data_IF_953561263325
#
_entry.id   IF_953561263325
#
_cell.length_a   1.000
_cell.length_b   1.000
_cell.length_c   1.000
_cell.angle_alpha   90.00
_cell.angle_beta   90.00
_cell.angle_gamma   90.00
#
_symmetry.space_group_name_H-M   'P 1'
#
loop_
_entity.id
_entity.type
_entity.pdbx_description
1 polymer ?
#
# COMPACT_ATOMS: atom_id res chain seq x y z
N UNK A 1 16.67 -5.47 -2.94
CA UNK A 1 15.67 -5.06 -2.32
C UNK A 1 15.59 -3.82 -2.47
N UNK A 2 14.19 -2.99 -2.67
CA UNK A 2 13.72 -2.12 -3.13
C UNK A 2 12.76 -1.81 -1.78
N UNK A 3 13.59 -0.53 -0.94
CA UNK A 3 12.80 0.16 0.02
C UNK A 3 12.01 0.92 -0.14
N UNK A 4 10.50 1.01 0.28
CA UNK A 4 9.70 2.47 -0.25
C UNK A 4 9.58 3.22 1.24
N UNK A 5 9.90 4.75 1.28
CA UNK A 5 9.59 5.33 2.17
C UNK A 5 8.08 6.00 2.04
N UNK A 6 7.50 6.96 2.77
CA UNK A 6 6.26 7.46 2.42
C UNK A 6 5.91 8.09 1.44
N UNK A 7 4.93 7.82 0.86
CA UNK A 7 4.90 8.16 -0.30
C UNK A 7 5.28 7.81 -1.74
N UNK A 8 6.13 7.17 -0.95
CA UNK A 8 7.18 6.02 -2.48
C UNK A 8 5.83 4.98 -2.81
N UNK A 9 6.25 4.34 -4.56
CA UNK A 9 5.61 3.24 -4.91
C UNK A 9 6.70 2.41 -5.41
N UNK A 10 6.42 1.35 -5.95
CA UNK A 10 6.82 0.25 -6.60
C UNK A 10 6.60 -0.87 -7.27
N UNK A 11 7.01 -1.63 -8.25
CA UNK A 11 6.98 -2.72 -8.55
C UNK A 11 8.08 -3.37 -9.09
N UNK A 12 7.96 -5.18 -9.09
CA UNK A 12 9.06 -6.09 -9.57
C UNK A 12 8.73 -6.63 -9.97
N UNK A 13 8.88 -7.37 -11.07
CA UNK A 13 8.72 -9.22 -11.44
C UNK A 13 10.17 -9.78 -11.31
N UNK A 14 10.98 -9.33 -10.34
CA UNK A 14 12.73 -9.67 -10.83
C UNK A 14 12.86 -10.70 -9.44
N UNK A 15 13.34 -12.08 -9.95
CA UNK A 15 13.08 -13.36 -9.10
C UNK A 15 14.18 -12.67 -8.13
N UNK A 16 14.23 -13.57 -6.58
CA UNK A 16 14.93 -12.74 -5.73
C UNK A 16 14.63 -11.35 -4.64
N UNK A 17 14.08 -10.71 -5.15
CA UNK A 17 13.68 -9.48 -5.17
C UNK A 17 12.65 -9.18 -3.90
N UNK A 18 12.53 -8.46 -3.22
CA UNK A 18 11.49 -8.16 -1.90
C UNK A 18 11.68 -6.63 -1.97
N UNK A 19 10.29 -6.25 -2.08
CA UNK A 19 9.92 -4.77 -1.97
C UNK A 19 9.70 -4.60 -0.37
N UNK A 20 9.84 -3.84 0.17
CA UNK A 20 9.56 -3.23 2.02
C UNK A 20 9.57 -2.24 1.96
N UNK A 21 8.27 -1.63 3.43
CA UNK A 21 8.27 -0.47 3.75
C UNK A 21 7.80 -0.10 5.36
N UNK A 22 8.40 0.20 5.76
CA UNK A 22 8.57 0.44 7.38
C UNK A 22 7.69 1.44 8.04
N UNK A 23 7.60 0.75 9.53
CA UNK A 23 6.37 2.17 10.59
C UNK A 23 5.55 2.20 9.78
N UNK A 24 4.32 1.94 9.42
CA UNK A 24 2.89 1.91 8.97
C UNK A 24 2.26 2.70 10.27
N UNK A 25 2.08 3.48 10.73
CA UNK A 25 1.18 3.81 11.49
C UNK A 25 -0.33 4.16 11.19
N UNK A 26 -0.34 5.64 10.85
CA UNK A 26 -2.03 5.59 10.47
C UNK A 26 -1.43 6.06 8.96
N UNK A 27 -0.44 5.71 8.15
CA UNK A 27 -0.23 5.41 6.80
C UNK A 27 -0.44 3.96 6.67
N UNK A 28 -1.34 3.29 5.05
CA UNK A 28 -1.36 2.03 4.49
C UNK A 28 -0.53 1.77 3.43
N UNK A 29 0.24 0.76 3.46
CA UNK A 29 0.81 -0.22 2.37
C UNK A 29 -0.33 -0.56 1.14
N UNK A 30 -0.71 -0.45 0.09
CA UNK A 30 -1.43 -0.92 -0.93
C UNK A 30 -0.81 -2.09 -1.83
N UNK A 31 -0.82 -3.49 -1.33
CA UNK A 31 0.17 -4.30 -2.08
C UNK A 31 -1.00 -4.70 -3.03
N UNK A 32 -0.06 -4.59 -4.57
CA UNK A 32 -0.43 -5.68 -5.97
C UNK A 32 0.49 -7.04 -6.08
N UNK A 33 -0.57 -7.98 -6.35
CA UNK A 33 0.05 -8.58 -7.10
C UNK A 33 -0.85 -9.62 -8.62
N UNK A 34 -0.37 -9.13 -9.92
CA UNK A 34 -0.69 -9.94 -10.80
C UNK A 34 -0.65 -11.44 -11.06
N UNK A 35 -1.27 -12.16 -10.71
CA UNK A 35 -1.38 -13.32 -10.97
C UNK A 35 -0.81 -14.29 -12.10
N UNK A 36 -1.08 -13.56 -13.12
CA UNK A 36 -0.36 -13.91 -14.72
C UNK A 36 0.57 -13.97 -15.11
N UNK A 37 1.43 -12.72 -14.48
CA UNK A 37 2.50 -12.29 -14.73
C UNK A 37 3.41 -12.19 -13.92
N UNK A 38 3.04 -12.23 -12.64
CA UNK A 38 4.10 -12.19 -11.41
C UNK A 38 4.54 -11.27 -10.65
N UNK A 39 3.74 -10.23 -11.42
CA UNK A 39 4.18 -8.83 -10.83
C UNK A 39 3.84 -8.46 -9.58
N UNK A 40 4.43 -8.04 -8.92
CA UNK A 40 4.10 -7.46 -7.55
C UNK A 40 4.21 -5.93 -7.56
N UNK A 41 3.80 -5.56 -6.18
CA UNK A 41 4.03 -3.75 -6.59
C UNK A 41 3.55 -3.36 -5.33
N UNK A 42 3.87 -2.17 -4.40
CA UNK A 42 3.42 -1.82 -3.80
C UNK A 42 3.38 -0.11 -3.45
N UNK A 43 2.55 0.61 -2.51
CA UNK A 43 2.67 1.66 -3.10
C UNK A 43 2.03 2.39 -0.91
N UNK A 44 3.06 3.38 -0.06
CA UNK A 44 2.94 3.89 0.92
C UNK A 44 2.22 5.22 1.36
N UNK A 45 0.93 4.23 1.35
CA UNK A 45 -0.03 5.83 1.44
C UNK A 45 -0.21 6.83 2.66
N UNK A 46 0.50 8.17 3.02
CA UNK A 46 0.08 8.70 3.55
C UNK A 46 -1.30 9.29 4.16
N UNK A 47 -2.00 9.72 2.75
CA UNK A 47 -3.00 10.90 2.58
C UNK A 47 -4.37 10.29 1.60
N UNK A 48 -5.53 10.34 2.59
CA UNK A 48 -6.37 9.93 1.44
C UNK A 48 -6.85 10.69 0.31
N UNK A 49 -6.30 11.94 0.28
CA UNK A 49 -6.82 12.86 -0.51
C UNK A 49 -5.81 13.97 -1.46
N UNK A 50 -5.68 13.89 -2.59
CA UNK A 50 -4.36 14.84 -2.95
C UNK A 50 -4.72 16.70 -2.92
N UNK A 51 -6.10 16.75 -3.04
CA UNK A 51 -6.54 17.83 -2.56
C UNK A 51 -5.85 19.09 -1.27
N UNK A 52 -5.26 18.12 -0.37
CA UNK A 52 -5.17 18.51 0.87
C UNK A 52 -3.49 19.01 0.89
N UNK A 53 -2.53 18.69 0.33
CA UNK A 53 -1.38 19.02 -0.34
C UNK A 53 -0.93 19.11 -1.86
N UNK A 54 -1.45 19.95 -2.93
CA UNK A 54 -1.31 19.65 -4.02
C UNK A 54 -0.18 19.70 -4.68
N UNK A 55 0.60 20.54 -4.24
CA UNK A 55 2.12 20.58 -4.75
C UNK A 55 2.64 19.23 -4.51
N UNK A 56 2.39 18.87 -3.50
CA UNK A 56 3.18 17.65 -2.93
C UNK A 56 2.74 16.20 -3.39
N UNK A 57 1.44 16.05 -3.97
CA UNK A 57 0.87 15.25 -5.01
C UNK A 57 1.37 15.15 -6.09
N UNK A 58 2.20 16.30 -6.72
CA UNK A 58 2.48 16.61 -7.91
C UNK A 58 4.38 15.60 -8.13
N UNK A 59 4.93 15.85 -6.64
CA UNK A 59 6.33 15.59 -6.33
C UNK A 59 6.05 13.71 -5.92
N UNK A 60 4.80 13.67 -5.27
CA UNK A 60 4.83 12.54 -4.69
C UNK A 60 3.63 11.49 -4.46
N UNK A 61 3.34 11.30 -5.64
CA UNK A 61 1.82 10.71 -5.96
C UNK A 61 1.47 10.15 -5.18
N UNK A 62 2.46 8.92 -4.71
CA UNK A 62 1.72 7.70 -4.10
C UNK A 62 1.57 8.26 -2.20
N UNK A 63 2.46 9.63 -2.40
CA UNK A 63 1.63 10.23 -0.78
C UNK A 63 0.32 10.08 -0.18
N UNK A 64 -0.74 10.18 -1.34
CA UNK A 64 -2.15 10.12 -1.71
C UNK A 64 -2.93 9.18 -1.95
N UNK A 65 -4.22 8.81 -1.71
CA UNK A 65 -4.58 7.35 -2.04
C UNK A 65 -5.37 7.25 -3.64
N UNK A 66 -5.69 8.98 -3.68
CA UNK A 66 -5.84 9.20 -5.10
C UNK A 66 -5.16 9.22 -5.97
N UNK A 67 -3.58 9.54 -5.80
CA UNK A 67 -2.91 9.84 -7.10
C UNK A 67 -1.84 8.61 -6.78
N UNK A 68 -1.79 8.17 -6.11
CA UNK A 68 -1.15 6.88 -5.75
C UNK A 68 -1.12 5.13 -6.07
N UNK A 69 -2.63 4.88 -6.17
CA UNK A 69 -3.28 3.95 -6.69
C UNK A 69 -2.59 4.07 -8.23
N UNK A 70 -3.31 4.68 -9.05
CA UNK A 70 -3.08 5.39 -10.44
C UNK A 70 -1.62 5.35 -10.58
N UNK A 71 -0.67 5.83 -10.03
CA UNK A 71 0.84 5.66 -10.16
C UNK A 71 1.33 4.25 -10.14
N UNK A 72 0.73 3.30 -9.05
CA UNK A 72 1.12 1.99 -8.81
C UNK A 72 0.59 1.08 -9.93
N UNK A 73 -0.60 1.65 -10.43
CA UNK A 73 -1.02 0.44 -11.56
C UNK A 73 -0.21 0.94 -13.04
N UNK A 74 0.22 2.24 -13.08
CA UNK A 74 1.34 2.17 -13.89
C UNK A 74 2.47 1.66 -14.09
N UNK A 75 3.19 1.87 -12.26
CA UNK A 75 4.04 0.90 -12.33
C UNK A 75 3.80 -0.74 -12.86
N UNK A 76 2.94 -1.34 -12.30
CA UNK A 76 3.08 -2.53 -12.63
C UNK A 76 2.56 -2.89 -13.98
N UNK A 77 1.99 -1.78 -14.97
CA UNK A 77 1.85 -2.21 -16.33
C UNK A 77 3.23 -2.29 -16.90
N UNK A 78 3.91 -1.35 -16.59
CA UNK A 78 5.87 -1.01 -17.09
C UNK A 78 6.55 -2.49 -16.60
N UNK A 79 5.64 -3.16 -15.78
CA UNK A 79 6.79 -4.70 -15.80
C UNK A 79 5.17 -5.56 -16.55
N UNK A 80 4.51 -5.50 -16.99
CA UNK A 80 4.07 -6.30 -17.93
C UNK A 80 2.21 -7.00 -17.22
N UNK A 81 2.29 -6.29 -16.14
CA UNK A 81 0.93 -6.46 -15.92
C UNK A 81 -0.42 -5.95 -16.61
N UNK A 82 -1.48 -6.56 -15.98
CA UNK A 82 -2.93 -6.06 -16.82
C UNK A 82 -2.89 -4.41 -16.69
N UNK A 83 -3.45 -3.90 -17.53
CA UNK A 83 -4.39 -2.29 -17.46
C UNK A 83 -5.05 -1.98 -16.22
N UNK A 84 -5.23 -0.91 -15.78
CA UNK A 84 -5.82 -0.63 -14.64
C UNK A 84 -6.08 -1.80 -13.69
N UNK A 85 -4.86 -2.45 -13.00
CA UNK A 85 -5.00 -3.51 -12.22
C UNK A 85 -6.10 -4.64 -12.15
N UNK A 86 -6.45 -4.91 -13.59
CA UNK A 86 -7.42 -6.39 -13.76
C UNK A 86 -6.64 -7.46 -13.42
N UNK A 87 -8.07 -8.13 -12.74
CA UNK A 87 -7.48 -9.37 -12.47
C UNK A 87 -6.15 -9.19 -11.25
N UNK A 88 -5.48 -8.06 -10.73
CA UNK A 88 -4.97 -8.32 -9.60
C UNK A 88 -5.33 -8.45 -8.67
N UNK A 89 -4.65 -9.00 -7.55
CA UNK A 89 -5.29 -9.46 -6.09
C UNK A 89 -3.98 -7.99 -5.44
N UNK A 90 -5.20 -7.96 -4.34
CA UNK A 90 -5.06 -6.65 -3.50
C UNK A 90 -4.64 -7.18 -1.84
N UNK A 91 -3.86 -6.43 -1.29
CA UNK A 91 -3.84 -7.06 -0.01
C UNK A 91 -3.58 -5.25 1.12
N UNK A 92 -3.86 -5.14 2.24
CA UNK A 92 -3.95 -4.17 2.92
C UNK A 92 -3.44 -4.02 4.23
N UNK A 93 -2.46 -3.67 4.69
CA UNK A 93 -1.70 -2.85 5.87
C UNK A 93 -1.16 -1.83 6.60
N UNK A 94 -1.51 -1.86 7.55
CA UNK A 94 -1.20 -0.01 7.95
C UNK A 94 -2.76 0.38 8.88
N UNK A 95 -2.48 1.24 8.87
CA UNK A 95 -3.97 2.30 8.92
C UNK A 95 -4.28 2.33 10.56
N UNK A 96 -3.30 2.11 11.14
CA UNK A 96 -3.04 1.97 12.74
C UNK A 96 -3.95 3.74 13.73
N UNK A 97 -4.69 3.35 14.78
CA UNK A 97 -4.74 4.54 15.27
C UNK A 97 -3.26 5.21 16.46
N UNK A 98 -2.33 6.05 16.19
CA UNK A 98 -1.64 6.82 16.65
C UNK A 98 -2.33 7.89 17.36
N UNK A 99 -2.05 7.83 18.73
CA UNK A 99 -2.82 8.97 19.59
C UNK A 99 -2.77 10.33 19.21
N UNK A 100 -3.58 10.59 18.77
CA UNK A 100 -3.86 12.27 18.63
C UNK A 100 -4.21 12.83 19.82
N UNK A 101 -3.50 13.46 20.32
CA UNK A 101 -4.47 14.60 21.96
C UNK A 101 -5.72 14.68 21.59
N UNK A 102 -6.18 15.11 20.06
CA UNK A 102 -7.29 15.69 19.78
C UNK A 102 -8.41 14.99 19.40
N UNK A 103 -8.46 13.18 19.35
CA UNK A 103 -9.55 12.54 19.31
C UNK A 103 -10.42 12.56 18.15
N UNK A 104 -10.69 13.41 17.41
CA UNK A 104 -11.24 14.12 16.23
C UNK A 104 -10.65 13.68 14.83
N UNK A 105 -9.56 13.15 15.03
CA UNK A 105 -8.86 13.05 13.50
C UNK A 105 -8.44 11.23 13.11
N UNK A 106 -9.35 10.37 13.17
CA UNK A 106 -8.51 9.09 12.45
C UNK A 106 -8.22 8.90 11.00
N UNK A 107 -6.95 9.37 10.63
CA UNK A 107 -6.08 9.44 9.54
C UNK A 107 -5.97 7.93 9.11
N UNK A 108 -5.88 7.39 10.07
CA UNK A 108 -5.86 6.04 9.49
C UNK A 108 -7.06 4.68 8.77
N UNK A 109 -8.10 5.36 9.52
CA UNK A 109 -9.61 4.78 9.44
C UNK A 109 -9.57 5.48 7.64
N UNK A 110 -9.26 7.07 7.50
CA UNK A 110 -9.69 7.71 6.49
C UNK A 110 -8.93 7.47 5.19
N UNK A 111 -7.90 6.80 5.59
CA UNK A 111 -6.63 6.53 4.43
C UNK A 111 -7.58 4.90 3.93
N UNK A 112 -7.76 3.76 4.81
CA UNK A 112 -8.33 2.41 4.49
C UNK A 112 -9.60 2.80 3.76
N UNK A 113 -10.40 3.94 4.10
CA UNK A 113 -11.63 3.81 3.52
C UNK A 113 -11.19 4.71 1.95
N UNK A 114 -10.58 5.51 1.77
CA UNK A 114 -10.43 5.96 0.73
C UNK A 114 -9.86 5.29 -0.92
N UNK A 115 -8.93 4.30 0.31
CA UNK A 115 -8.11 3.44 -0.82
C UNK A 115 -9.04 2.13 -1.15
N UNK A 116 -10.06 1.87 -0.40
CA UNK A 116 -11.11 1.08 -0.53
C UNK A 116 -12.12 1.41 -1.91
N UNK A 117 -12.54 2.70 -1.35
CA UNK A 117 -13.21 3.44 -2.42
C UNK A 117 -13.01 3.58 -3.94
N UNK A 118 -11.47 4.07 -3.99
CA UNK A 118 -10.88 3.68 -4.95
C UNK A 118 -10.85 2.12 -5.80
N UNK A 119 -9.63 1.70 -5.06
CA UNK A 119 -10.04 0.08 -5.72
C UNK A 119 -11.19 -0.61 -6.18
N UNK A 120 -12.24 0.38 -5.21
CA UNK A 120 -13.56 -0.60 -5.64
C UNK A 120 -14.03 0.18 -7.24
N UNK A 121 -13.61 1.52 -7.30
CA UNK A 121 -14.07 2.30 -8.98
C UNK A 121 -12.86 1.61 -10.12
N UNK A 122 -12.15 0.67 -9.63
CA UNK A 122 -11.22 0.08 -10.39
C UNK A 122 -11.83 -1.85 -10.42
N UNK A 123 -12.81 -1.88 -9.95
CA UNK A 123 -13.60 -3.41 -9.29
C UNK A 123 -12.39 -4.35 -9.09
N UNK A 124 -12.08 -3.37 -8.15
CA UNK A 124 -10.73 -4.06 -6.94
C UNK A 124 -11.48 -4.60 -5.81
N UNK A 125 -11.03 -5.19 -4.88
CA UNK A 125 -11.13 -5.24 -3.49
C UNK A 125 -9.74 -5.83 -2.80
N UNK A 126 -9.81 -5.91 -1.41
CA UNK A 126 -8.93 -6.61 -1.01
C UNK A 126 -9.60 -7.87 -0.36
N UNK A 127 -8.49 -8.60 -0.90
CA UNK A 127 -8.57 -10.04 -0.34
C UNK A 127 -7.91 -10.53 1.02
N UNK A 128 -7.25 -9.60 1.30
CA UNK A 128 -6.94 -10.51 3.12
C UNK A 128 -6.14 -8.74 3.49
N UNK A 129 -6.74 -8.32 4.55
CA UNK A 129 -6.09 -6.96 5.03
C UNK A 129 -5.75 -6.83 6.53
N UNK A 130 -4.76 -6.63 7.22
CA UNK A 130 -4.69 -6.38 8.51
C UNK A 130 -4.24 -4.68 8.70
N UNK A 131 -5.20 -4.19 8.95
CA UNK A 131 -5.57 -2.70 9.11
C UNK A 131 -6.42 -1.81 10.46
N UNK A 132 -6.33 -0.92 10.94
CA UNK A 132 -6.48 -0.27 12.18
C UNK A 132 -5.67 -0.96 13.42
N UNK A 133 -5.92 -1.24 14.47
CA UNK A 133 -5.53 -1.09 15.92
C UNK A 133 -4.72 -0.25 15.94
N UNK A 134 -3.60 -0.63 16.76
CA UNK A 134 -2.83 0.36 17.42
C UNK A 134 -1.20 0.17 17.58
N UNK A 135 -0.83 -0.98 16.43
CA UNK A 135 0.69 -1.26 16.58
C UNK A 135 0.80 -0.66 14.96
N UNK A 136 2.21 -0.05 15.20
CA UNK A 136 3.02 0.04 13.30
C UNK A 136 2.94 -1.20 13.07
N UNK A 137 3.24 -1.01 11.68
CA UNK A 137 3.57 -2.70 10.68
C UNK A 137 4.20 -2.50 9.65
N UNK A 138 5.44 -2.89 9.82
CA UNK A 138 6.46 -3.13 8.62
C UNK A 138 6.12 -4.29 7.61
N UNK A 139 6.04 -3.65 6.11
CA UNK A 139 5.51 -5.14 5.14
C UNK A 139 6.53 -4.97 4.52
N UNK A 140 6.95 -6.44 4.36
CA UNK A 140 7.79 -6.95 3.14
C UNK A 140 6.68 -7.59 2.51
N UNK A 141 7.11 -7.79 1.00
CA UNK A 141 6.37 -8.43 -0.01
C UNK A 141 7.72 -8.77 -0.86
N UNK A 142 7.85 -10.66 -1.11
CA UNK A 142 8.54 -11.18 -2.09
C UNK A 142 8.03 -11.36 -3.44
N UNK A 143 9.23 -11.06 -4.26
CA UNK A 143 8.37 -11.22 -5.53
C UNK A 143 8.05 -12.79 -5.63
N UNK A 144 8.77 -13.92 -5.61
CA UNK A 144 8.83 -15.05 -6.16
C UNK A 144 7.72 -15.27 -5.54
N UNK A 145 7.21 -15.31 -4.71
CA UNK A 145 5.86 -15.77 -3.88
C UNK A 145 5.03 -14.45 -3.66
N UNK A 146 4.75 -14.03 -4.15
CA UNK A 146 3.66 -13.22 -4.06
C UNK A 146 3.51 -12.57 -2.24
N UNK A 147 4.50 -13.26 -1.41
CA UNK A 147 4.02 -13.29 0.23
C UNK A 147 4.25 -12.00 0.62
N UNK A 148 2.94 -11.86 1.42
CA UNK A 148 3.26 -10.33 2.36
C UNK A 148 3.29 -10.88 3.45
N UNK A 149 5.00 -10.51 3.94
CA UNK A 149 4.77 -10.68 6.08
C UNK A 149 4.64 -9.46 6.06
N UNK A 150 4.01 -9.28 7.46
CA UNK A 150 3.79 -8.54 8.40
C UNK A 150 4.80 -8.11 9.31
N UNK A 151 5.65 -7.14 10.06
CA UNK A 151 6.22 -7.76 11.69
C UNK A 151 5.93 -6.10 12.86
N UNK A 152 5.67 -6.36 13.82
CA UNK A 152 5.84 -4.70 14.58
C UNK A 152 6.41 -5.60 15.71
N UNK A 153 7.09 -4.11 16.26
CA UNK A 153 7.67 -4.31 17.70
C UNK A 153 6.53 -4.71 18.28
N UNK A 154 6.99 -5.97 19.26
CA UNK A 154 5.79 -6.71 20.55
C UNK A 154 5.13 -7.48 20.36
N UNK A 155 5.19 -8.00 18.52
CA UNK A 155 4.20 -9.03 18.09
C UNK A 155 4.91 -9.54 17.47
N UNK A 156 5.83 -9.86 16.71
CA UNK A 156 6.88 -10.35 15.85
C UNK A 156 6.12 -10.45 14.42
N UNK A 157 6.46 -11.26 13.50
CA UNK A 157 6.20 -11.48 12.17
C UNK A 157 4.94 -12.47 11.46
N UNK A 158 3.87 -12.02 11.05
CA UNK A 158 3.14 -13.01 10.11
C UNK A 158 2.46 -12.77 9.18
N UNK A 159 2.29 -13.46 8.39
CA UNK A 159 1.80 -13.74 6.84
C UNK A 159 0.07 -12.87 6.66
N UNK A 160 -0.03 -12.11 5.81
CA UNK A 160 -0.96 -11.31 5.26
C UNK A 160 -1.89 -12.40 4.46
#
# INVERSE_FOLDING_TARGET
>A
MITLGVGDHGASKKPGEVIKTYALGSCVAVVLLDPKTRTVGMAHIALPDSSIQPDRAKERPAYFADTGLPVLFKAMEKQGAAKNGHGMIVKLAGGAKVMDHNEVFNIGKRNVLAIKKILWQYKLGPVAEDVAGSISRTVSLEVDTGRVTISSAGRGSWYL
#
